data_IF_479640405157
#
_entry.id   IF_479640405157
#
_cell.length_a   1.000
_cell.length_b   1.000
_cell.length_c   1.000
_cell.angle_alpha   90.00
_cell.angle_beta   90.00
_cell.angle_gamma   90.00
#
_symmetry.space_group_name_H-M   'P 1'
#
loop_
_entity.id
_entity.type
_entity.pdbx_description
1 polymer ?
#
# COMPACT_ATOMS: atom_id res chain seq x y z
N UNK A 1 55.12 30.78 3.69
CA UNK A 1 54.19 31.26 3.61
C UNK A 1 53.21 30.84 2.70
N UNK A 2 52.35 29.53 3.34
CA UNK A 2 50.51 30.02 3.72
C UNK A 2 49.89 31.11 3.01
N UNK A 3 48.73 30.45 2.20
CA UNK A 3 48.00 29.81 2.62
C UNK A 3 46.94 29.02 1.48
N UNK A 4 46.38 27.92 1.94
CA UNK A 4 45.33 27.34 1.54
C UNK A 4 44.17 27.16 1.84
N UNK A 5 43.10 27.63 1.00
CA UNK A 5 41.86 27.63 1.71
C UNK A 5 40.77 26.68 1.00
N UNK A 6 41.05 25.11 1.58
CA UNK A 6 39.56 24.05 1.47
C UNK A 6 38.45 25.02 2.07
N UNK A 7 37.59 25.26 1.30
CA UNK A 7 36.06 24.96 2.28
C UNK A 7 35.79 23.71 2.44
N UNK A 8 35.77 23.65 3.69
CA UNK A 8 35.10 22.32 4.49
C UNK A 8 33.78 21.85 4.42
N UNK A 9 33.03 20.98 4.02
CA UNK A 9 31.92 20.30 4.25
C UNK A 9 31.61 19.84 5.55
N UNK A 10 30.69 20.42 5.90
CA UNK A 10 29.96 20.56 7.13
C UNK A 10 29.78 18.64 7.24
N UNK A 11 29.89 17.68 7.65
CA UNK A 11 29.90 16.63 7.80
C UNK A 11 28.99 17.22 9.30
N UNK A 12 27.72 16.59 9.75
CA UNK A 12 26.71 16.96 10.43
C UNK A 12 26.63 15.31 11.14
N UNK A 13 27.49 14.78 11.57
CA UNK A 13 27.23 13.66 12.59
C UNK A 13 27.04 13.46 13.37
N UNK A 14 25.38 12.99 13.35
CA UNK A 14 23.97 12.56 14.44
C UNK A 14 24.35 11.42 15.09
N UNK A 15 24.97 11.74 16.43
CA UNK A 15 25.41 10.66 17.01
C UNK A 15 23.61 9.92 17.76
N UNK A 16 22.88 9.06 17.38
CA UNK A 16 22.00 8.48 17.97
C UNK A 16 22.41 8.02 18.81
N UNK A 17 22.44 8.05 20.22
CA UNK A 17 22.39 7.23 21.26
C UNK A 17 21.10 6.08 21.65
N UNK A 18 21.07 5.12 21.20
CA UNK A 18 19.95 4.18 20.84
C UNK A 18 20.32 3.83 22.26
N UNK A 19 19.26 4.19 23.04
CA UNK A 19 18.60 3.64 24.63
C UNK A 19 17.83 2.75 24.88
N UNK A 20 18.67 1.26 24.65
CA UNK A 20 17.71 -0.26 24.22
C UNK A 20 16.98 0.02 25.52
N UNK A 21 15.62 -0.03 25.53
CA UNK A 21 14.32 -0.96 26.65
C UNK A 21 14.23 -2.38 26.39
N UNK A 22 14.99 -2.82 27.23
CA UNK A 22 15.06 -4.45 27.40
C UNK A 22 13.66 -4.76 28.05
N UNK A 23 12.48 -5.29 27.17
CA UNK A 23 11.45 -5.96 27.63
C UNK A 23 11.77 -7.62 28.11
N UNK A 24 11.22 -7.59 29.15
CA UNK A 24 11.51 -8.95 29.49
C UNK A 24 10.57 -9.78 29.06
N UNK A 25 10.96 -11.15 28.79
CA UNK A 25 9.98 -12.17 28.51
C UNK A 25 9.33 -12.94 30.02
N UNK A 26 7.92 -12.30 29.52
CA UNK A 26 7.18 -13.42 31.09
C UNK A 26 7.14 -15.05 30.27
N UNK A 27 7.37 -16.01 30.65
CA UNK A 27 7.12 -17.52 30.58
C UNK A 27 5.96 -17.73 31.14
N UNK A 28 4.64 -17.77 30.24
CA UNK A 28 3.49 -17.91 30.64
C UNK A 28 3.28 -19.41 30.60
N UNK A 29 3.61 -20.87 30.74
CA UNK A 29 2.56 -22.01 30.20
C UNK A 29 1.15 -22.06 30.55
N UNK A 30 0.59 -22.20 29.57
CA UNK A 30 -1.20 -22.95 29.93
C UNK A 30 -1.25 -24.00 28.84
N UNK A 31 -1.04 -25.59 29.09
CA UNK A 31 -1.67 -26.63 28.80
C UNK A 31 -2.97 -26.25 28.64
N UNK A 32 -4.04 -25.78 27.80
CA UNK A 32 -4.97 -26.36 27.40
C UNK A 32 -5.41 -26.78 26.18
N UNK A 33 -5.21 -28.39 25.55
CA UNK A 33 -5.98 -28.49 24.34
C UNK A 33 -7.31 -28.57 24.58
N UNK A 34 -8.28 -27.23 23.73
CA UNK A 34 -9.63 -27.15 23.13
C UNK A 34 -9.77 -27.27 21.87
N UNK A 35 -10.17 -29.10 21.96
CA UNK A 35 -10.55 -29.52 20.36
C UNK A 35 -12.11 -29.13 20.14
N UNK A 36 -12.06 -28.00 19.29
CA UNK A 36 -13.41 -27.75 18.93
C UNK A 36 -13.62 -28.60 17.17
N UNK A 37 -14.32 -29.15 17.93
CA UNK A 37 -14.73 -30.10 16.59
C UNK A 37 -16.09 -29.00 15.87
N UNK A 38 -15.31 -28.78 14.29
CA UNK A 38 -16.20 -28.06 13.43
C UNK A 38 -17.40 -28.97 12.57
N UNK A 39 -18.32 -28.67 12.99
CA UNK A 39 -19.68 -29.10 12.60
C UNK A 39 -19.80 -28.62 11.25
N UNK A 40 -19.33 -29.68 10.25
CA UNK A 40 -19.82 -28.82 8.62
C UNK A 40 -21.32 -29.40 8.48
N UNK A 41 -21.99 -28.77 8.48
CA UNK A 41 -23.28 -28.53 7.91
C UNK A 41 -23.10 -28.61 6.27
N UNK A 42 -24.24 -29.95 5.67
CA UNK A 42 -24.19 -30.14 4.40
C UNK A 42 -25.60 -30.18 4.02
N UNK A 43 -25.91 -28.72 3.76
CA UNK A 43 -27.37 -28.65 3.37
C UNK A 43 -27.56 -28.78 2.12
N UNK A 44 -27.14 -30.07 1.12
CA UNK A 44 -27.90 -29.99 0.16
C UNK A 44 -29.06 -30.33 -0.58
N UNK A 45 -29.66 -29.03 -0.94
CA UNK A 45 -30.62 -29.41 -1.65
C UNK A 45 -30.36 -29.36 -3.28
N UNK A 46 -30.54 -30.47 -3.80
CA UNK A 46 -30.00 -30.81 -5.17
C UNK A 46 -31.30 -30.52 -5.54
N UNK A 47 -31.34 -29.49 -6.62
CA UNK A 47 -32.23 -29.04 -7.68
C UNK A 47 -31.70 -29.26 -8.98
N UNK A 48 -31.50 -30.19 -9.67
CA UNK A 48 -30.70 -30.54 -10.98
C UNK A 48 -31.66 -30.36 -11.99
N UNK A 49 -31.20 -29.12 -12.59
CA UNK A 49 -31.54 -28.53 -13.88
C UNK A 49 -30.19 -28.58 -15.15
N UNK A 50 -30.65 -29.43 -15.84
CA UNK A 50 -29.95 -29.93 -16.92
C UNK A 50 -29.80 -28.98 -17.96
N UNK A 51 -28.78 -27.85 -18.15
CA UNK A 51 -28.52 -27.04 -19.62
C UNK A 51 -27.05 -27.79 -19.79
N UNK A 52 -27.13 -28.01 -21.21
CA UNK A 52 -25.68 -28.43 -22.01
C UNK A 52 -25.22 -27.05 -22.11
N UNK A 53 -24.69 -26.52 -21.20
CA UNK A 53 -24.19 -24.64 -22.29
C UNK A 53 -22.63 -25.04 -21.94
N UNK A 54 -21.99 -24.59 -23.00
CA UNK A 54 -20.72 -24.31 -23.37
C UNK A 54 -19.98 -23.87 -21.69
N UNK A 55 -19.22 -24.63 -21.24
CA UNK A 55 -18.69 -23.82 -20.05
C UNK A 55 -17.65 -22.72 -20.03
N UNK A 56 -18.20 -21.60 -20.48
CA UNK A 56 -16.91 -20.83 -20.10
C UNK A 56 -16.23 -20.73 -19.12
N UNK A 57 -14.47 -20.75 -19.10
CA UNK A 57 -13.77 -20.61 -18.03
C UNK A 57 -14.51 -19.31 -17.46
N UNK A 58 -15.54 -19.96 -15.57
CA UNK A 58 -15.85 -18.68 -14.99
C UNK A 58 -14.84 -17.98 -14.48
N UNK A 59 -14.35 -16.83 -15.00
CA UNK A 59 -13.57 -15.67 -14.13
C UNK A 59 -14.01 -15.56 -12.99
N UNK A 60 -13.06 -15.90 -12.05
CA UNK A 60 -13.43 -15.71 -10.90
C UNK A 60 -13.63 -13.50 -10.47
N UNK A 61 -13.63 -13.26 -9.83
CA UNK A 61 -13.73 -11.46 -9.52
C UNK A 61 -12.20 -10.96 -9.19
N UNK A 62 -11.20 -11.65 -8.75
CA UNK A 62 -9.90 -10.95 -8.97
C UNK A 62 -9.15 -11.22 -10.27
N UNK A 63 -9.89 -11.90 -11.00
CA UNK A 63 -8.86 -12.12 -12.17
C UNK A 63 -9.56 -11.19 -13.42
N UNK A 64 -11.21 -10.85 -13.17
CA UNK A 64 -11.89 -9.66 -13.63
C UNK A 64 -10.95 -8.35 -13.22
N UNK A 65 -10.81 -8.03 -11.88
CA UNK A 65 -10.06 -6.60 -11.25
C UNK A 65 -8.85 -6.77 -12.22
N UNK A 66 -7.78 -7.91 -12.21
CA UNK A 66 -6.38 -8.10 -12.55
C UNK A 66 -6.70 -7.57 -13.98
N UNK A 67 -7.52 -7.81 -15.11
CA UNK A 67 -7.54 -7.66 -16.85
C UNK A 67 -7.99 -6.35 -16.19
N UNK A 68 -8.79 -5.46 -16.04
CA UNK A 68 -9.05 -4.54 -15.54
C UNK A 68 -8.05 -3.54 -15.69
N UNK A 69 -7.09 -4.00 -14.52
CA UNK A 69 -5.83 -3.32 -14.21
C UNK A 69 -4.37 -3.67 -15.42
N UNK A 70 -4.59 -4.63 -16.54
CA UNK A 70 -3.72 -5.15 -17.42
C UNK A 70 -2.84 -4.21 -17.89
N UNK A 71 -3.45 -2.98 -17.73
CA UNK A 71 -2.52 -1.61 -18.70
C UNK A 71 -1.64 -1.64 -17.88
N UNK A 72 -1.42 -1.42 -16.35
CA UNK A 72 -0.70 -1.05 -15.34
C UNK A 72 0.54 -1.72 -15.74
N UNK A 73 0.89 -2.83 -16.23
CA UNK A 73 2.02 -3.79 -16.08
C UNK A 73 2.74 -4.21 -15.07
N UNK A 74 1.90 -3.95 -13.67
CA UNK A 74 1.96 -4.13 -12.30
C UNK A 74 1.42 -5.44 -12.00
N UNK A 75 2.20 -6.16 -11.09
CA UNK A 75 2.26 -7.47 -10.95
C UNK A 75 1.66 -7.18 -9.55
N UNK A 76 0.11 -7.73 -9.45
CA UNK A 76 -1.25 -7.53 -8.63
C UNK A 76 -0.73 -7.80 -7.01
N UNK A 77 0.28 -9.11 -6.72
CA UNK A 77 0.53 -9.83 -5.61
C UNK A 77 2.30 -9.34 -5.05
N UNK A 78 2.93 -9.22 -6.03
CA UNK A 78 4.35 -8.90 -5.47
C UNK A 78 5.50 -7.67 -6.36
N UNK A 79 5.72 -6.76 -4.94
CA UNK A 79 6.95 -6.01 -5.66
C UNK A 79 8.01 -6.45 -5.42
N UNK A 80 8.96 -7.06 -6.41
CA UNK A 80 9.97 -7.90 -6.05
C UNK A 80 11.32 -7.81 -4.83
N UNK A 81 10.81 -6.37 -4.03
CA UNK A 81 11.95 -5.97 -2.64
C UNK A 81 10.91 -5.89 -2.03
N UNK A 82 9.85 -5.77 -2.01
CA UNK A 82 8.70 -6.26 -0.89
C UNK A 82 7.96 -7.07 -0.23
N UNK A 83 8.16 -7.89 -1.25
CA UNK A 83 7.62 -8.97 -1.55
C UNK A 83 6.15 -9.13 -1.42
N UNK A 84 5.43 -10.68 -0.97
CA UNK A 84 4.32 -10.34 -0.58
C UNK A 84 3.88 -9.84 0.18
N UNK A 85 3.37 -8.56 1.19
CA UNK A 85 2.80 -7.47 1.27
C UNK A 85 1.91 -8.29 2.46
N UNK A 86 2.14 -9.51 3.43
CA UNK A 86 0.88 -9.20 4.29
C UNK A 86 0.37 -8.04 5.41
N UNK A 87 -0.71 -7.36 5.03
CA UNK A 87 -1.19 -6.41 5.67
C UNK A 87 -2.21 -6.61 6.88
N UNK A 88 -2.13 -6.66 8.06
CA UNK A 88 -3.84 -6.58 8.85
C UNK A 88 -4.92 -6.03 8.78
N UNK A 89 -6.00 -6.52 8.63
CA UNK A 89 -7.20 -5.82 8.02
C UNK A 89 -7.45 -4.63 9.47
N UNK A 90 -7.23 -4.50 10.19
CA UNK A 90 -7.18 -3.20 11.38
C UNK A 90 -6.27 -2.29 11.71
N UNK A 91 -6.31 -1.63 11.76
CA UNK A 91 -5.48 -0.75 12.29
C UNK A 91 -6.68 0.83 13.47
N UNK A 92 -5.80 0.98 14.01
CA UNK A 92 -6.50 2.37 14.96
C UNK A 92 -5.80 3.43 14.60
N UNK A 93 -7.18 4.30 13.38
CA UNK A 93 -6.67 5.90 13.27
C UNK A 93 -6.13 6.81 14.54
N UNK A 94 -6.91 6.61 15.59
CA UNK A 94 -6.92 7.43 16.53
C UNK A 94 -6.00 7.22 17.84
N UNK A 95 -4.78 6.10 17.19
CA UNK A 95 -3.36 6.12 17.67
C UNK A 95 -2.90 7.68 18.21
N UNK A 96 -1.95 8.05 19.50
CA UNK A 96 -1.64 9.33 19.11
C UNK A 96 -0.05 9.71 18.42
N UNK A 97 0.44 8.45 17.55
CA UNK A 97 1.52 8.86 16.77
C UNK A 97 1.11 9.24 14.84
N UNK A 98 -0.80 9.15 15.40
CA UNK A 98 -1.34 9.60 13.55
C UNK A 98 -2.12 10.68 14.17
N UNK A 99 -2.28 11.11 15.46
CA UNK A 99 -2.82 11.94 15.61
C UNK A 99 -2.79 13.91 15.78
N UNK A 100 -1.11 13.45 15.21
CA UNK A 100 -0.20 14.83 15.11
C UNK A 100 -0.66 15.31 13.63
N UNK A 101 -0.80 16.32 13.25
CA UNK A 101 -1.25 17.08 11.67
C UNK A 101 0.20 16.71 11.20
N UNK A 102 0.39 16.94 10.24
CA UNK A 102 1.45 16.68 9.54
C UNK A 102 0.83 17.97 7.99
N UNK A 103 2.66 18.72 8.35
CA UNK A 103 2.45 19.83 7.49
C UNK A 103 1.77 19.64 5.91
N UNK A 104 1.01 20.31 5.07
CA UNK A 104 1.13 20.04 3.50
C UNK A 104 2.27 19.70 2.92
N UNK A 105 2.78 19.19 2.30
CA UNK A 105 3.56 19.93 0.49
C UNK A 105 3.18 20.68 0.09
N UNK A 106 4.22 21.62 -0.10
CA UNK A 106 4.41 23.03 -1.16
C UNK A 106 3.90 21.79 -2.26
N UNK A 107 2.99 22.27 -2.88
CA UNK A 107 2.38 21.58 -4.26
C UNK A 107 2.94 21.71 -5.89
N UNK A 108 3.73 22.70 -5.52
CA UNK A 108 4.31 23.27 -6.68
C UNK A 108 5.61 21.99 -6.75
N UNK A 109 5.71 21.41 -5.69
CA UNK A 109 7.14 20.60 -5.85
C UNK A 109 7.03 19.29 -6.15
N UNK A 110 5.38 18.82 -6.18
CA UNK A 110 4.69 17.66 -5.92
C UNK A 110 3.70 17.65 -7.68
N UNK A 111 3.60 18.75 -8.25
CA UNK A 111 2.66 18.35 -9.37
C UNK A 111 3.14 19.14 -10.42
N UNK A 112 3.30 18.39 -11.34
CA UNK A 112 4.04 19.69 -12.77
C UNK A 112 3.08 20.91 -12.65
N UNK A 113 1.78 20.30 -13.06
CA UNK A 113 0.83 21.73 -13.11
C UNK A 113 0.10 21.67 -11.60
N UNK A 114 0.26 22.43 -10.70
CA UNK A 114 -0.15 22.60 -9.09
C UNK A 114 -1.92 23.04 -9.19
N UNK A 115 -2.27 23.68 -10.59
CA UNK A 115 -3.56 24.68 -10.80
C UNK A 115 -4.41 23.67 -11.34
N UNK A 116 -4.15 22.32 -12.12
CA UNK A 116 -5.06 21.24 -11.95
C UNK A 116 -6.05 21.14 -10.72
N UNK A 117 -7.02 20.43 -11.39
CA UNK A 117 -8.03 19.55 -10.06
C UNK A 117 -7.21 18.67 -9.31
N UNK A 118 -7.79 18.64 -8.14
CA UNK A 118 -7.12 17.57 -7.18
C UNK A 118 -7.84 16.78 -7.24
N UNK A 119 -8.06 15.22 -7.35
CA UNK A 119 -8.72 13.81 -6.82
C UNK A 119 -8.01 13.18 -5.85
N UNK A 120 -8.46 13.03 -4.58
CA UNK A 120 -8.13 12.59 -3.25
C UNK A 120 -8.67 11.32 -2.81
N UNK A 121 -8.05 10.24 -2.87
CA UNK A 121 -8.80 8.96 -2.35
C UNK A 121 -7.83 9.01 -0.75
N UNK A 122 -8.93 8.06 -0.10
CA UNK A 122 -8.71 8.07 1.40
C UNK A 122 -8.64 6.59 1.35
N UNK A 123 -7.81 5.86 2.20
CA UNK A 123 -7.80 4.14 2.26
C UNK A 123 -7.19 4.05 0.41
N UNK A 124 -6.24 4.73 -0.03
CA UNK A 124 -6.02 4.14 -1.25
C UNK A 124 -5.19 2.64 -1.26
N UNK A 125 -4.98 2.28 0.41
CA UNK A 125 -3.94 0.99 -0.08
C UNK A 125 -2.89 1.28 -0.89
N UNK A 126 -2.83 0.56 -1.96
CA UNK A 126 -1.44 0.40 -2.78
C UNK A 126 -1.55 1.42 -4.00
N UNK A 127 -2.62 2.25 -3.95
CA UNK A 127 -2.67 3.38 -4.91
C UNK A 127 -3.24 2.52 -6.51
N UNK A 128 -3.03 1.11 -6.68
CA UNK A 128 -3.36 0.51 -8.36
C UNK A 128 -4.88 1.44 -9.03
N UNK A 129 -5.47 1.68 -7.91
CA UNK A 129 -6.56 2.29 -8.74
C UNK A 129 -6.29 3.77 -8.95
N UNK A 130 -5.66 4.35 -8.18
CA UNK A 130 -5.44 5.69 -8.46
C UNK A 130 -4.28 5.66 -10.03
N UNK A 131 -3.74 5.25 -10.17
CA UNK A 131 -2.55 5.40 -10.73
C UNK A 131 -3.31 4.26 -12.54
N UNK A 132 -4.31 4.16 -12.22
CA UNK A 132 -5.20 3.68 -13.28
C UNK A 132 -5.85 4.62 -13.96
N UNK A 133 -6.96 5.32 -13.21
CA UNK A 133 -7.14 6.88 -13.50
C UNK A 133 -6.41 7.94 -13.83
N UNK A 134 -5.01 8.15 -13.14
CA UNK A 134 -4.07 8.71 -13.97
C UNK A 134 -3.38 8.29 -14.87
N UNK A 135 -3.10 7.53 -15.58
CA UNK A 135 -2.81 7.15 -16.81
C UNK A 135 -3.85 7.44 -17.91
N UNK A 136 -4.75 7.55 -17.65
CA UNK A 136 -6.30 7.84 -18.57
C UNK A 136 -6.67 8.79 -18.65
N UNK A 137 -6.20 10.10 -17.19
CA UNK A 137 -6.47 11.23 -17.21
C UNK A 137 -5.02 11.88 -17.37
N UNK A 138 -3.93 11.65 -18.21
CA UNK A 138 -3.10 12.75 -18.13
C UNK A 138 -3.30 14.52 -18.87
N UNK A 139 -3.02 15.06 -18.12
CA UNK A 139 -2.83 17.05 -17.95
C UNK A 139 -4.29 17.30 -17.48
N UNK A 140 -5.28 16.69 -16.44
CA UNK A 140 -6.43 17.18 -16.93
C UNK A 140 -6.47 16.93 -15.32
N UNK A 141 -6.10 16.29 -14.35
CA UNK A 141 -6.27 16.21 -12.94
C UNK A 141 -4.72 15.93 -12.27
N UNK A 142 -4.58 15.82 -11.12
CA UNK A 142 -3.54 15.40 -10.35
C UNK A 142 -4.58 14.22 -9.64
N UNK A 143 -3.44 13.86 -9.04
CA UNK A 143 -4.47 12.57 -8.13
C UNK A 143 -3.28 12.23 -6.70
N UNK A 144 -3.67 12.28 -5.53
CA UNK A 144 -3.45 11.94 -4.40
C UNK A 144 -3.68 10.54 -3.66
N UNK A 145 -2.94 10.15 -2.88
CA UNK A 145 -3.64 8.69 -2.25
C UNK A 145 -3.16 9.17 -0.89
N UNK A 146 -4.30 8.80 0.16
CA UNK A 146 -4.00 8.62 1.61
C UNK A 146 -4.26 7.56 1.92
N UNK A 147 -2.80 6.83 2.73
CA UNK A 147 -3.15 5.53 3.35
C UNK A 147 -2.11 5.82 4.65
N UNK A 148 -2.62 5.31 5.74
CA UNK A 148 -2.54 5.08 7.15
C UNK A 148 -0.94 3.62 7.11
N UNK A 149 -1.07 3.02 6.23
CA UNK A 149 0.01 1.76 6.16
C UNK A 149 0.96 2.05 5.39
N UNK A 150 2.36 2.59 6.51
CA UNK A 150 3.39 2.54 5.17
C UNK A 150 3.68 1.65 4.31
N UNK A 151 3.72 0.29 4.80
CA UNK A 151 4.29 -0.89 3.79
C UNK A 151 3.44 -0.91 2.51
N UNK A 152 1.78 -0.46 2.21
CA UNK A 152 1.44 0.08 1.30
C UNK A 152 1.57 1.19 0.27
N UNK A 153 1.66 2.22 1.13
CA UNK A 153 2.54 3.61 0.97
C UNK A 153 3.94 3.58 -0.12
N UNK A 154 4.73 2.96 0.42
CA UNK A 154 5.93 2.22 -0.12
C UNK A 154 6.25 1.52 -1.33
N UNK A 155 4.67 0.76 -1.47
CA UNK A 155 4.76 0.02 -2.27
C UNK A 155 4.09 0.80 -3.68
N UNK A 156 2.89 1.62 -3.39
CA UNK A 156 2.53 2.73 -4.29
C UNK A 156 3.50 3.76 -5.11
N UNK A 157 4.51 4.17 -4.01
CA UNK A 157 5.79 5.37 -4.76
C UNK A 157 6.10 4.59 -5.35
N UNK A 158 6.60 3.51 -5.62
CA UNK A 158 7.62 2.62 -6.05
C UNK A 158 7.10 2.22 -7.07
N UNK A 159 5.84 1.67 -7.13
CA UNK A 159 4.90 1.28 -8.29
C UNK A 159 4.66 3.29 -9.49
N UNK A 160 4.84 3.87 -8.59
CA UNK A 160 4.17 5.65 -9.32
C UNK A 160 5.48 6.19 -10.32
N UNK A 161 6.65 5.42 -9.46
CA UNK A 161 7.65 5.73 -10.21
C UNK A 161 7.86 5.05 -11.10
N UNK A 162 7.99 4.01 -11.13
CA UNK A 162 7.68 2.61 -12.18
C UNK A 162 6.95 2.85 -13.08
N UNK A 163 5.79 3.98 -13.49
CA UNK A 163 5.13 3.95 -14.15
C UNK A 163 5.41 5.24 -15.13
N UNK A 164 6.22 5.74 -14.37
CA UNK A 164 6.12 7.46 -14.82
C UNK A 164 5.51 8.40 -15.04
N UNK A 165 4.14 8.09 -14.00
CA UNK A 165 3.24 9.53 -14.10
C UNK A 165 3.33 10.56 -13.27
N UNK A 166 3.42 11.64 -13.74
CA UNK A 166 3.45 12.98 -13.65
C UNK A 166 2.58 13.49 -12.63
N UNK A 167 1.31 12.94 -12.85
CA UNK A 167 -0.10 13.55 -12.16
C UNK A 167 -0.69 12.84 -10.87
N UNK A 168 0.79 12.15 -9.59
CA UNK A 168 0.68 11.39 -8.92
C UNK A 168 1.41 11.74 -7.90
#
# INVERSE_FOLDING_TARGET
>A
MANGILHKIPLFSTLVTSTAVKCSKSSFNSSLRHAYGRHICNCSSAVSVSQQQQRQPQIRSPQLVALEYADLSIPHIVCEELGALRVRQHVNPLSSCLSIPVEPPNWEDVFEDPKLPLVVDIGSGSGRFLMWLAKRNLGSKNYMGLEIRKKLVTRAEKWAKELALSNM
#
